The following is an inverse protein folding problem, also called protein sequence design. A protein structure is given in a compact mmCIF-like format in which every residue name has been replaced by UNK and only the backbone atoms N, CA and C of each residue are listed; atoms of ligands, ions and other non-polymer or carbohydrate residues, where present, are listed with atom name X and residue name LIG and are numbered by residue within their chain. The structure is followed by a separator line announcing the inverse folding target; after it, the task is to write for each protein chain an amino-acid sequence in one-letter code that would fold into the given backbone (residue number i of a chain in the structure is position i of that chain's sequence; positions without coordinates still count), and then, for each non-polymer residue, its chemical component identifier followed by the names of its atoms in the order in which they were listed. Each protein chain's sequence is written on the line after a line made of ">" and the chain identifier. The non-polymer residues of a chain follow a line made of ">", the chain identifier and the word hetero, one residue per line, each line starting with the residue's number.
data_IF_947160586532
#
_entry.id   IF_947160586532
#
_cell.length_a   1.000
_cell.length_b   1.000
_cell.length_c   1.000
_cell.angle_alpha   90.00
_cell.angle_beta   90.00
_cell.angle_gamma   90.00
#
_symmetry.space_group_name_H-M   'P 1'
#
loop_
_entity.id
_entity.type
_entity.pdbx_description
1 polymer ?
#
# COMPACT_ATOMS: atom_id res chain seq x y z
N UNK A 1 -27.97 -9.95 -5.51
CA UNK A 1 -26.80 -10.35 -6.08
C UNK A 1 -25.58 -9.08 -5.87
N UNK A 2 -24.37 -9.60 -4.81
CA UNK A 2 -23.93 -8.20 -4.19
C UNK A 2 -22.64 -8.40 -5.18
N UNK A 3 -22.72 -7.55 -5.77
CA UNK A 3 -20.97 -7.26 -6.93
C UNK A 3 -20.09 -7.32 -5.98
N UNK A 4 -19.40 -8.48 -5.67
CA UNK A 4 -18.01 -8.36 -5.38
C UNK A 4 -17.52 -7.20 -6.06
N UNK A 5 -17.18 -6.39 -5.35
CA UNK A 5 -16.43 -4.80 -5.85
C UNK A 5 -14.69 -5.71 -5.70
N UNK A 6 -14.15 -6.08 -6.85
CA UNK A 6 -12.68 -6.51 -6.50
C UNK A 6 -12.29 -5.00 -7.04
N UNK A 7 -10.90 -5.05 -6.38
CA UNK A 7 -10.07 -3.71 -6.27
C UNK A 7 -8.49 -4.95 -6.60
N UNK A 8 -7.94 -3.81 -7.86
CA UNK A 8 -6.47 -4.69 -7.51
C UNK A 8 -5.39 -3.21 -7.26
N UNK A 9 -4.79 -4.17 -5.71
CA UNK A 9 -3.82 -3.21 -5.37
C UNK A 9 -2.24 -3.78 -5.78
N UNK A 10 -1.32 -2.53 -6.69
CA UNK A 10 -0.15 -2.94 -6.40
C UNK A 10 0.94 -1.86 -5.56
N UNK A 11 1.75 -2.93 -5.05
CA UNK A 11 2.71 -1.82 -4.09
C UNK A 11 4.68 -1.84 -4.79
N UNK A 12 4.70 -1.07 -4.81
CA UNK A 12 6.18 -1.60 -5.12
C UNK A 12 6.85 -0.21 -4.19
N UNK A 13 8.55 -0.76 -3.53
CA UNK A 13 9.20 -0.45 -2.97
C UNK A 13 10.73 -0.62 -2.91
N UNK A 14 11.61 0.44 -3.55
CA UNK A 14 12.89 -0.31 -3.74
C UNK A 14 13.31 -0.32 -2.36
N UNK A 15 14.61 -1.18 -2.82
CA UNK A 15 15.18 -2.25 -1.38
C UNK A 15 17.01 -1.55 -1.60
N UNK A 16 17.36 -0.19 -1.20
CA UNK A 16 18.32 -0.12 -1.13
C UNK A 16 19.69 -0.72 -0.32
N UNK A 17 20.99 -0.19 -0.71
CA UNK A 17 21.89 -1.29 -0.40
C UNK A 17 22.23 -1.47 1.49
N UNK A 18 21.91 -0.50 1.94
CA UNK A 18 22.17 -0.55 3.23
C UNK A 18 20.44 -0.68 4.20
N UNK A 19 19.32 -1.35 2.79
CA UNK A 19 18.46 -1.61 4.23
C UNK A 19 18.13 -3.12 3.99
N UNK A 20 17.63 -3.33 5.11
CA UNK A 20 16.96 -4.42 5.52
C UNK A 20 15.87 -5.23 4.56
N UNK A 21 16.08 -6.01 3.25
CA UNK A 21 15.17 -6.63 2.71
C UNK A 21 13.47 -6.81 3.63
N UNK A 22 13.31 -7.80 4.42
CA UNK A 22 12.97 -8.19 5.49
C UNK A 22 11.58 -6.99 5.78
N UNK A 23 12.60 -5.90 6.32
CA UNK A 23 11.85 -4.62 7.09
C UNK A 23 11.04 -4.20 5.96
N UNK A 24 11.29 -4.12 4.88
CA UNK A 24 10.55 -3.68 3.96
C UNK A 24 9.51 -4.14 3.84
N UNK A 25 9.72 -5.70 3.41
CA UNK A 25 8.13 -6.45 3.57
C UNK A 25 7.41 -6.19 4.65
N UNK A 26 8.08 -6.06 5.51
CA UNK A 26 7.47 -6.06 6.72
C UNK A 26 6.69 -4.95 6.73
N UNK A 27 7.19 -3.67 6.61
CA UNK A 27 6.70 -2.46 6.36
C UNK A 27 4.95 -2.50 5.23
N UNK A 28 5.24 -3.30 4.20
CA UNK A 28 4.33 -3.67 3.68
C UNK A 28 3.33 -4.25 3.97
N UNK A 29 3.58 -5.29 4.80
CA UNK A 29 2.67 -6.12 5.70
C UNK A 29 1.73 -5.29 6.80
N UNK A 30 2.56 -4.94 7.04
CA UNK A 30 1.69 -3.76 8.13
C UNK A 30 1.15 -3.02 7.23
N UNK A 31 0.84 -2.60 6.01
CA UNK A 31 -0.29 -2.13 5.26
C UNK A 31 -1.23 -2.74 4.41
N UNK A 32 -0.72 -4.02 4.48
CA UNK A 32 -1.47 -5.07 3.17
C UNK A 32 -0.83 -6.04 3.94
N UNK A 33 -1.85 -6.87 4.94
CA UNK A 33 -1.03 -7.86 5.68
C UNK A 33 -1.46 -9.45 5.06
N UNK A 34 -2.13 -9.22 3.86
CA UNK A 34 -2.47 -10.23 2.70
C UNK A 34 -1.90 -9.94 1.67
N UNK A 35 -0.68 -9.19 1.64
CA UNK A 35 -0.22 -9.19 0.15
C UNK A 35 0.83 -10.23 -0.10
N UNK A 36 0.94 -10.48 -1.26
CA UNK A 36 1.63 -11.38 -1.83
C UNK A 36 2.79 -10.44 -2.40
N UNK A 37 4.18 -10.89 -1.51
CA UNK A 37 5.49 -9.79 -2.19
C UNK A 37 6.46 -10.98 -2.84
N UNK A 38 6.88 -9.93 -3.59
CA UNK A 38 8.14 -10.78 -4.79
C UNK A 38 8.96 -9.76 -4.92
N UNK A 39 10.73 -10.28 -4.57
CA UNK A 39 11.95 -9.99 -4.55
C UNK A 39 12.04 -9.61 -6.19
N UNK A 40 12.50 -8.37 -6.83
CA UNK A 40 13.03 -8.61 -8.28
C UNK A 40 13.44 -7.01 -8.50
N UNK A 41 14.82 -7.19 -9.35
CA UNK A 41 15.39 -5.80 -9.82
C UNK A 41 15.87 -4.62 -8.99
N UNK A 42 16.58 -4.78 -7.74
CA UNK A 42 16.43 -4.34 -6.46
C UNK A 42 15.12 -3.33 -6.10
N UNK A 43 13.81 -3.66 -6.10
CA UNK A 43 12.45 -3.40 -5.43
C UNK A 43 11.52 -4.76 -4.98
N UNK A 44 11.19 -4.08 -4.00
CA UNK A 44 9.83 -5.49 -3.53
C UNK A 44 8.76 -5.13 -4.47
N UNK A 45 7.81 -5.86 -4.97
CA UNK A 45 6.54 -5.57 -5.84
C UNK A 45 5.83 -6.80 -4.84
N UNK A 46 4.14 -6.39 -4.45
CA UNK A 46 3.28 -6.77 -3.71
C UNK A 46 2.26 -6.56 -4.42
N UNK A 47 1.33 -7.15 -4.27
CA UNK A 47 -0.47 -7.18 -4.87
C UNK A 47 -0.84 -7.96 -4.08
N UNK A 48 -2.18 -7.52 -3.83
CA UNK A 48 -3.42 -8.17 -2.50
C UNK A 48 -4.80 -6.73 -3.29
N UNK A 49 -6.19 -7.96 -3.04
CA UNK A 49 -6.93 -7.12 -3.54
C UNK A 49 -7.66 -6.92 -1.94
N UNK A 50 -7.35 -6.29 -1.12
CA UNK A 50 -7.81 -6.01 -0.11
C UNK A 50 -7.44 -5.01 0.33
N UNK A 51 -8.46 -3.68 1.12
CA UNK A 51 -7.95 -2.62 1.61
C UNK A 51 -8.49 -2.57 2.53
N UNK A 52 -8.86 -3.44 3.50
CA UNK A 52 -9.72 -3.57 4.73
C UNK A 52 -8.44 -2.46 5.73
N UNK A 53 -7.38 -3.44 5.83
CA UNK A 53 -6.52 -2.74 6.99
C UNK A 53 -5.55 -1.71 6.52
N UNK A 54 -5.79 -1.04 5.12
CA UNK A 54 -5.75 0.26 5.01
C UNK A 54 -6.24 1.19 5.48
N UNK A 55 -7.62 0.65 5.30
CA UNK A 55 -9.22 1.21 5.80
C UNK A 55 -9.17 1.73 7.18
N UNK A 56 -8.77 0.55 7.84
CA UNK A 56 -8.51 1.12 9.22
C UNK A 56 -7.88 1.88 9.99
N UNK A 57 -6.57 1.65 9.16
CA UNK A 57 -5.20 2.40 9.93
C UNK A 57 -5.43 4.06 9.61
N UNK A 58 -6.42 4.35 8.52
CA UNK A 58 -6.92 5.72 7.72
C UNK A 58 -7.83 6.34 8.63
N UNK A 59 -8.92 5.43 9.25
CA UNK A 59 -10.05 6.14 10.06
C UNK A 59 -8.67 6.12 11.33
N UNK A 60 -8.18 5.15 12.20
CA UNK A 60 -7.84 5.22 13.38
C UNK A 60 -6.60 6.01 13.36
N UNK A 61 -6.50 6.75 12.39
CA UNK A 61 -5.14 7.84 12.33
C UNK A 61 -5.89 8.95 12.09
N UNK A 62 -7.42 8.87 11.61
CA UNK A 62 -7.71 10.24 11.39
C UNK A 62 -7.91 11.28 10.24
N UNK A 63 -7.17 10.13 9.59
CA UNK A 63 -6.69 11.41 8.40
C UNK A 63 -7.18 11.20 7.08
N UNK A 64 -8.85 10.92 7.00
CA UNK A 64 -9.74 10.34 5.84
C UNK A 64 -9.71 11.35 5.03
N UNK A 65 -9.88 12.82 5.73
CA UNK A 65 -9.59 14.15 4.50
C UNK A 65 -8.68 14.22 3.64
N UNK A 66 -7.17 13.93 4.22
CA UNK A 66 -6.22 13.82 3.54
C UNK A 66 -5.69 12.80 2.76
N UNK A 67 -6.64 11.48 3.30
CA UNK A 67 -6.49 10.68 2.00
C UNK A 67 -7.14 10.72 0.70
N UNK A 68 -8.23 11.53 1.43
CA UNK A 68 -9.56 11.71 0.14
C UNK A 68 -9.03 12.52 -0.80
N UNK A 69 -8.30 13.23 -0.37
CA UNK A 69 -7.49 14.41 -1.10
C UNK A 69 -6.37 13.94 -2.13
N UNK A 70 -5.51 12.99 -1.60
CA UNK A 70 -4.63 12.63 -2.16
C UNK A 70 -5.44 11.55 -3.40
N UNK A 71 -6.11 10.86 -2.94
CA UNK A 71 -6.96 9.90 -4.19
C UNK A 71 -7.75 9.88 -5.37
N UNK A 72 -7.95 11.40 -4.66
CA UNK A 72 -9.01 12.56 -5.57
C UNK A 72 -8.03 12.84 -6.80
N UNK A 73 -6.91 13.64 -5.90
CA UNK A 73 -6.20 14.30 -7.11
C UNK A 73 -5.03 13.60 -8.28
N UNK A 74 -5.16 12.36 -7.59
CA UNK A 74 -4.33 11.17 -8.40
C UNK A 74 -4.58 10.21 -9.39
N UNK A 75 -6.70 10.44 -9.32
CA UNK A 75 -7.51 9.44 -10.36
C UNK A 75 -6.93 10.13 -11.29
N UNK A 76 -7.04 9.06 -12.45
CA UNK A 76 -6.83 8.90 -13.58
C UNK A 76 -7.66 7.36 -13.97
N UNK A 77 -8.69 7.82 -14.73
CA UNK A 77 -9.95 6.72 -15.26
C UNK A 77 -10.33 6.29 -13.76
N UNK A 78 -10.02 4.79 -13.49
CA UNK A 78 -10.57 4.06 -12.73
C UNK A 78 -9.19 3.94 -11.89
N UNK A 79 -7.90 4.42 -12.09
CA UNK A 79 -6.92 3.97 -10.99
C UNK A 79 -6.58 5.03 -10.56
N UNK A 80 -5.54 5.10 -9.08
CA UNK A 80 -5.49 6.08 -8.24
C UNK A 80 -4.37 5.73 -8.21
N UNK A 81 -3.05 6.67 -7.74
CA UNK A 81 -1.76 6.28 -7.10
C UNK A 81 -1.32 7.29 -6.04
N UNK A 82 -0.44 6.56 -5.18
CA UNK A 82 0.28 7.49 -4.03
C UNK A 82 1.29 6.60 -2.98
N UNK A 83 2.28 8.00 -2.99
CA UNK A 83 3.34 7.35 -1.85
C UNK A 83 3.08 7.21 -0.55
N UNK A 84 3.76 6.12 0.11
CA UNK A 84 3.25 6.27 1.42
C UNK A 84 4.62 6.26 2.33
N UNK A 85 5.18 6.51 3.33
CA UNK A 85 6.85 6.68 3.91
C UNK A 85 6.87 5.46 4.44
N UNK A 86 8.20 4.80 4.06
CA UNK A 86 8.27 3.43 4.08
C UNK A 86 8.65 3.49 5.56
N UNK A 87 9.15 4.45 6.28
CA UNK A 87 9.67 4.45 8.00
C UNK A 87 8.60 4.30 8.78
N UNK A 88 7.48 5.18 7.86
CA UNK A 88 6.19 4.84 8.89
C UNK A 88 5.55 4.24 8.83
N UNK A 89 6.25 3.40 7.87
CA UNK A 89 4.49 1.90 7.80
C UNK A 89 5.24 0.94 8.65
N UNK A 90 6.65 0.99 9.10
CA UNK A 90 7.14 -0.12 9.91
C UNK A 90 6.88 0.04 11.34
N UNK A 91 6.78 1.25 11.87
CA UNK A 91 6.42 1.98 13.17
C UNK A 91 5.19 1.00 13.40
#
# INVERSE_FOLDING_TARGET
>A
MSTVYSVDVQVTAPVYDTEVTDRVADAIRGIFPNAEVEEGHGELRATTHDLEHLSELLHRQEILDTARGVFFGSLSGDTFSFDLKKQAAFE
#
